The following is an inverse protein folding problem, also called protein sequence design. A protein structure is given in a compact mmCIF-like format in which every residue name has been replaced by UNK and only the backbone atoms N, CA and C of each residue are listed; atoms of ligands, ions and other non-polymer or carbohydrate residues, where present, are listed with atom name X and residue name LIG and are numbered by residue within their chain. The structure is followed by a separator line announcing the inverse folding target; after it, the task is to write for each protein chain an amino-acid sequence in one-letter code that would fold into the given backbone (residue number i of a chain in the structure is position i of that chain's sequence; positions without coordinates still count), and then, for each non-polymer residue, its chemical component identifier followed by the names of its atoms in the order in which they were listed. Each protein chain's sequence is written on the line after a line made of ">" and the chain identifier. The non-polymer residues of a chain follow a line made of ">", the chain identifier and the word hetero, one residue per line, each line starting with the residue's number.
data_IF_140207464461
#
_entry.id   IF_140207464461
#
_cell.length_a   1.000
_cell.length_b   1.000
_cell.length_c   1.000
_cell.angle_alpha   90.00
_cell.angle_beta   90.00
_cell.angle_gamma   90.00
#
_symmetry.space_group_name_H-M   'P 1'
#
loop_
_entity.id
_entity.type
_entity.pdbx_description
1 polymer ?
#
# COMPACT_ATOMS: atom_id res chain seq x y z
N UNK A 1 -8.77 -16.78 0.83
CA UNK A 1 -8.86 -15.27 1.06
C UNK A 1 -9.34 -15.05 1.95
N UNK A 2 -9.80 -13.98 3.13
CA UNK A 2 -10.83 -13.26 4.08
C UNK A 2 -11.51 -13.05 2.36
N UNK A 3 -12.81 -12.81 3.50
CA UNK A 3 -13.85 -12.89 2.77
C UNK A 3 -14.30 -10.98 1.71
N UNK A 4 -13.04 -10.02 2.13
CA UNK A 4 -13.36 -9.06 1.61
C UNK A 4 -13.91 -7.95 2.58
N UNK A 5 -14.01 -8.40 4.41
CA UNK A 5 -14.47 -7.93 5.10
C UNK A 5 -13.44 -6.61 5.21
N UNK A 6 -13.52 -5.52 6.18
CA UNK A 6 -12.70 -4.50 6.45
C UNK A 6 -12.12 -5.33 7.92
N UNK A 7 -10.95 -5.07 7.60
CA UNK A 7 -10.06 -6.09 8.93
C UNK A 7 -9.59 -6.79 8.27
N UNK A 8 -10.09 -7.10 7.31
CA UNK A 8 -9.18 -8.35 6.29
C UNK A 8 -7.99 -8.43 6.05
N UNK A 9 -7.92 -7.44 5.35
CA UNK A 9 -6.17 -6.84 4.29
C UNK A 9 -6.02 -5.12 4.58
N UNK A 10 -4.84 -5.12 4.56
CA UNK A 10 -4.58 -3.32 4.97
C UNK A 10 -4.60 -2.87 3.36
N UNK A 11 -4.34 -3.92 2.75
CA UNK A 11 -4.24 -2.98 1.06
C UNK A 11 -6.27 -2.77 0.78
N UNK A 12 -7.17 -4.13 0.85
CA UNK A 12 -8.65 -3.68 0.56
C UNK A 12 -8.87 -2.26 1.47
N UNK A 13 -8.61 -2.54 2.99
CA UNK A 13 -8.84 -1.82 3.91
C UNK A 13 -8.91 -0.29 3.20
N UNK A 14 -7.77 0.12 2.63
CA UNK A 14 -7.28 1.39 2.39
C UNK A 14 -7.83 1.68 1.07
N UNK A 15 -7.73 1.06 0.01
CA UNK A 15 -8.47 1.22 -1.16
C UNK A 15 -9.83 1.18 -1.55
N UNK A 16 -10.43 -0.04 -0.91
CA UNK A 16 -12.14 -0.22 -1.01
C UNK A 16 -13.06 0.11 0.23
N UNK A 17 -12.27 0.45 1.20
CA UNK A 17 -13.35 0.44 2.56
C UNK A 17 -12.76 2.13 3.06
N UNK A 18 -11.43 2.66 2.13
CA UNK A 18 -11.00 4.14 2.34
C UNK A 18 -10.98 4.40 3.77
N UNK A 19 -10.32 3.06 5.00
CA UNK A 19 -10.09 3.12 6.57
C UNK A 19 -8.68 3.60 6.26
N UNK A 20 -8.67 4.90 7.46
CA UNK A 20 -7.14 5.27 7.58
C UNK A 20 -6.37 4.51 8.52
N UNK A 21 -5.32 3.69 7.71
CA UNK A 21 -4.74 2.50 8.32
C UNK A 21 -3.38 3.24 8.90
N UNK A 22 -2.69 3.81 7.58
CA UNK A 22 -1.03 3.86 7.99
C UNK A 22 -1.12 5.76 7.94
N UNK A 23 -1.86 6.73 7.90
CA UNK A 23 -2.49 8.09 7.63
C UNK A 23 -2.72 8.55 6.91
N UNK A 24 -3.01 9.47 6.32
CA UNK A 24 -3.66 9.97 5.28
C UNK A 24 -2.75 10.52 4.26
N UNK A 25 -1.23 10.69 4.34
CA UNK A 25 -0.20 10.78 3.18
C UNK A 25 -0.60 9.40 2.56
N UNK A 26 0.28 8.33 3.78
CA UNK A 26 0.60 7.13 3.07
C UNK A 26 -0.77 6.35 2.24
N UNK A 27 -1.67 6.44 3.19
CA UNK A 27 -2.96 5.65 2.31
C UNK A 27 -3.19 6.10 0.98
N UNK A 28 -3.02 7.69 0.98
CA UNK A 28 -3.15 8.55 -0.14
C UNK A 28 -1.85 7.91 -1.60
N UNK A 29 -1.26 7.46 -0.93
CA UNK A 29 -0.31 7.11 -1.61
C UNK A 29 -0.62 5.56 -2.49
N UNK A 30 -0.49 4.72 -1.25
CA UNK A 30 -1.31 3.22 -1.78
C UNK A 30 -2.04 3.39 -2.55
N UNK A 31 -3.47 4.31 -2.52
CA UNK A 31 -4.21 4.16 -3.23
C UNK A 31 -3.69 4.96 -4.73
N UNK A 32 -2.98 5.61 -4.82
CA UNK A 32 -3.01 6.34 -6.01
C UNK A 32 -2.00 4.85 -6.65
N UNK A 33 -1.03 4.31 -6.28
CA UNK A 33 -0.18 3.14 -6.68
C UNK A 33 -0.98 2.26 -6.97
N UNK A 34 -2.10 1.55 -6.48
CA UNK A 34 -3.02 0.55 -6.81
C UNK A 34 -3.30 0.58 -7.75
N UNK A 35 -3.82 1.81 -8.41
CA UNK A 35 -4.54 2.37 -9.50
C UNK A 35 -3.52 2.48 -10.87
N UNK A 36 -2.44 2.25 -11.13
CA UNK A 36 -1.69 2.36 -11.52
C UNK A 36 -0.17 1.44 -12.11
N UNK A 37 -0.09 0.35 -11.21
CA UNK A 37 0.71 -0.51 -10.70
C UNK A 37 0.43 -1.55 -11.64
N UNK A 38 0.94 -2.59 -12.40
CA UNK A 38 0.64 -4.17 -12.90
C UNK A 38 0.25 -5.12 -11.32
N UNK A 39 -0.32 -6.36 -11.91
CA UNK A 39 -0.76 -7.05 -11.07
C UNK A 39 0.59 -7.89 -10.33
N UNK A 40 1.33 -7.59 -10.61
CA UNK A 40 2.52 -8.02 -10.10
C UNK A 40 3.01 -6.95 -8.70
N UNK A 41 3.49 -6.18 -9.48
CA UNK A 41 3.68 -4.81 -8.36
C UNK A 41 2.64 -4.69 -7.24
N UNK A 42 1.24 -4.65 -7.82
CA UNK A 42 0.19 -4.98 -6.74
C UNK A 42 0.40 -5.94 -5.86
N UNK A 43 0.83 -7.12 -6.16
CA UNK A 43 1.02 -8.13 -5.40
C UNK A 43 1.95 -7.40 -4.02
N UNK A 44 3.48 -6.78 -4.53
CA UNK A 44 4.43 -6.68 -4.17
C UNK A 44 4.18 -5.49 -3.12
N UNK A 45 2.99 -4.29 -3.63
CA UNK A 45 2.48 -3.80 -3.13
C UNK A 45 1.84 -4.35 -1.29
N UNK A 46 1.01 -5.31 -1.53
CA UNK A 46 -0.21 -5.84 -1.28
C UNK A 46 0.50 -6.27 0.38
N UNK A 47 1.90 -7.27 -0.34
CA UNK A 47 2.37 -7.76 1.00
C UNK A 47 3.34 -6.85 1.55
N UNK A 48 3.86 -5.54 1.26
CA UNK A 48 4.29 -4.49 2.01
C UNK A 48 4.08 -3.78 2.94
N UNK A 49 2.76 -3.55 2.53
CA UNK A 49 1.38 -3.11 3.86
C UNK A 49 1.15 -3.90 4.54
N UNK A 50 0.70 -5.36 4.18
CA UNK A 50 0.05 -6.08 4.88
C UNK A 50 0.89 -6.47 6.00
N UNK A 51 2.63 -7.02 5.56
CA UNK A 51 3.79 -6.68 6.72
C UNK A 51 4.19 -6.12 7.46
N UNK A 52 3.80 -4.72 7.04
CA UNK A 52 4.83 -3.71 7.60
C UNK A 52 4.70 -3.25 9.05
N UNK A 53 5.68 -3.35 9.80
CA UNK A 53 6.09 -3.31 11.24
C UNK A 53 4.78 -2.28 12.10
N UNK A 54 4.09 -2.90 12.90
CA UNK A 54 3.54 -1.79 13.74
C UNK A 54 3.91 -1.59 15.20
N UNK A 55 3.40 -0.55 16.01
CA UNK A 55 4.01 -0.09 17.18
C UNK A 55 2.27 -0.57 17.92
N UNK A 56 2.34 0.20 18.93
CA UNK A 56 0.68 0.16 19.78
C UNK A 56 -0.44 0.54 19.05
N UNK A 57 -0.35 1.71 17.64
CA UNK A 57 -1.34 1.94 17.41
C UNK A 57 -0.92 2.89 16.18
N UNK A 58 0.50 2.97 15.49
CA UNK A 58 1.12 3.17 14.53
C UNK A 58 1.80 2.71 13.38
N UNK A 59 2.27 2.77 12.46
CA UNK A 59 3.24 1.99 11.84
C UNK A 59 4.73 2.48 11.95
N UNK A 60 5.64 1.58 12.35
CA UNK A 60 6.51 2.08 12.76
C UNK A 60 7.69 2.35 11.39
N UNK A 61 8.52 3.67 11.37
CA UNK A 61 9.49 3.97 10.74
C UNK A 61 7.93 4.63 9.36
N UNK A 62 7.23 5.31 9.67
CA UNK A 62 6.46 5.40 8.22
C UNK A 62 7.11 6.58 6.99
N UNK A 63 8.73 7.06 7.31
CA UNK A 63 9.62 7.27 6.72
C UNK A 63 10.21 6.21 5.34
N UNK A 64 10.53 5.01 6.30
CA UNK A 64 11.14 4.28 4.99
C UNK A 64 9.45 3.29 4.29
N UNK A 65 8.36 3.37 4.85
CA UNK A 65 7.07 2.63 4.49
C UNK A 65 7.55 3.58 2.92
N UNK A 66 7.18 5.17 3.13
CA UNK A 66 7.03 6.15 2.26
C UNK A 66 7.91 5.83 1.01
N UNK A 67 9.44 5.73 1.59
CA UNK A 67 10.24 5.45 0.51
C UNK A 67 10.46 4.37 -0.62
N UNK A 68 9.64 3.10 0.10
CA UNK A 68 9.31 2.06 -0.46
C UNK A 68 8.11 2.16 -1.78
N UNK A 69 7.42 3.10 -1.26
CA UNK A 69 5.78 3.10 -1.96
C UNK A 69 6.68 4.45 -3.27
N UNK A 70 7.59 5.28 -2.89
CA UNK A 70 7.91 5.99 -4.27
C UNK A 70 8.70 5.44 -4.68
N UNK A 71 9.72 4.35 -4.31
CA UNK A 71 10.19 3.00 -5.04
C UNK A 71 9.05 2.26 -6.32
N UNK A 72 7.70 1.78 -5.27
CA UNK A 72 7.14 0.89 -6.39
C UNK A 72 6.26 2.10 -7.60
N UNK A 73 6.17 3.18 -7.32
CA UNK A 73 6.06 4.32 -8.20
C UNK A 73 6.83 4.31 -9.22
N UNK A 74 8.12 4.39 -9.00
CA UNK A 74 9.06 4.88 -10.20
C UNK A 74 9.19 3.31 -10.70
N UNK A 75 9.22 2.22 -10.33
CA UNK A 75 9.14 1.18 -11.17
C UNK A 75 7.68 0.55 -11.90
N UNK A 76 6.31 1.40 -11.50
CA UNK A 76 5.09 1.11 -12.53
C UNK A 76 5.47 2.28 -13.03
N UNK A 77 6.21 3.70 -13.23
CA UNK A 77 6.48 4.45 -14.14
C UNK A 77 7.27 4.34 -15.41
N UNK A 78 8.44 3.39 -14.91
CA UNK A 78 9.40 2.51 -16.03
C UNK A 78 8.48 1.24 -16.69
N UNK A 79 7.85 0.61 -16.41
CA UNK A 79 7.35 -0.05 -16.87
C UNK A 79 5.90 0.11 -17.90
N UNK A 80 5.83 1.33 -17.51
CA UNK A 80 4.35 1.72 -18.22
C UNK A 80 4.97 2.57 -19.88
N UNK A 81 6.54 2.72 -19.34
CA UNK A 81 7.39 3.34 -20.81
C UNK A 81 7.99 2.13 -21.58
N UNK A 82 7.52 0.83 -21.39
CA UNK A 82 8.07 0.23 -21.67
C UNK A 82 7.31 -0.55 -22.76
#
# INVERSE_FOLDING_TARGET
>A
MPNGKPGDHPLTDIVMHRMPMFGGEIDDKVRKLDAIVSNELRDVLATVVYFWPWGERTPTDPHALSAILDSLQRCAEKQARA
#
